data_IF_147064746582
#
_entry.id   IF_147064746582
#
_cell.length_a   1.000
_cell.length_b   1.000
_cell.length_c   1.000
_cell.angle_alpha   90.00
_cell.angle_beta   90.00
_cell.angle_gamma   90.00
#
_symmetry.space_group_name_H-M   'P 1'
#
loop_
_entity.id
_entity.type
_entity.pdbx_description
1 polymer ?
#
# COMPACT_ATOMS: atom_id res chain seq x y z
N UNK A 1 14.39 1.90 -20.94
CA UNK A 1 13.46 2.77 -19.85
C UNK A 1 13.87 0.99 -18.84
N UNK A 2 14.43 1.49 -17.76
CA UNK A 2 14.64 0.47 -16.49
C UNK A 2 13.30 0.06 -15.51
N UNK A 3 13.08 -1.29 -16.03
CA UNK A 3 12.24 -2.04 -15.09
C UNK A 3 12.51 -2.29 -13.62
N UNK A 4 11.93 -1.64 -12.95
CA UNK A 4 12.00 -1.53 -11.26
C UNK A 4 10.57 -2.63 -10.47
N UNK A 5 10.91 -3.13 -10.01
CA UNK A 5 8.96 -3.81 -8.86
C UNK A 5 9.71 -3.20 -7.70
N UNK A 6 7.72 -2.84 -7.29
CA UNK A 6 7.28 -2.30 -6.54
C UNK A 6 6.75 -2.60 -5.52
N UNK A 7 6.30 -2.78 -4.53
CA UNK A 7 5.89 -3.15 -3.55
C UNK A 7 4.96 -2.80 -2.50
N UNK A 8 3.65 -2.79 -2.62
CA UNK A 8 2.80 -2.35 -1.89
C UNK A 8 2.81 -2.79 -0.34
N UNK A 9 2.31 -2.48 0.58
CA UNK A 9 1.82 -3.35 1.84
C UNK A 9 0.75 -2.69 1.96
N UNK A 10 -0.34 -3.56 1.93
CA UNK A 10 -1.59 -3.34 2.70
C UNK A 10 -1.74 -4.06 3.87
N UNK A 11 -2.48 -2.84 4.48
CA UNK A 11 -2.97 -3.57 5.65
C UNK A 11 -4.51 -3.58 5.70
N UNK A 12 -5.40 -5.09 5.35
CA UNK A 12 -6.68 -4.88 5.20
C UNK A 12 -7.25 -4.74 7.15
N UNK A 13 -8.16 -3.96 6.99
CA UNK A 13 -9.20 -4.11 8.34
C UNK A 13 -10.81 -3.93 7.96
N UNK A 14 -11.02 -5.08 8.41
CA UNK A 14 -12.57 -4.99 7.62
C UNK A 14 -13.68 -4.24 8.03
N UNK A 15 -14.61 -3.83 7.71
CA UNK A 15 -15.59 -2.69 8.29
C UNK A 15 -16.47 -2.95 9.55
N UNK A 16 -16.53 -4.53 10.19
CA UNK A 16 -16.98 -5.50 11.20
C UNK A 16 -16.10 -5.91 12.27
N UNK A 17 -14.66 -5.33 12.10
CA UNK A 17 -13.66 -5.31 13.17
C UNK A 17 -13.67 -4.21 14.05
N UNK A 18 -13.99 -4.99 15.20
CA UNK A 18 -14.28 -3.93 16.38
C UNK A 18 -13.68 -3.32 17.05
N UNK A 19 -13.44 -2.04 17.64
CA UNK A 19 -12.58 -0.70 17.60
C UNK A 19 -11.24 -1.36 18.36
N UNK A 20 -11.51 -2.15 19.49
CA UNK A 20 -10.35 -2.59 19.94
C UNK A 20 -9.69 -3.71 19.07
N UNK A 21 -9.86 -4.15 18.38
CA UNK A 21 -9.08 -4.98 17.34
C UNK A 21 -8.56 -3.91 16.39
N UNK A 22 -9.12 -3.61 15.63
CA UNK A 22 -8.69 -2.39 15.19
C UNK A 22 -7.67 -1.80 15.44
N UNK A 23 -7.74 -0.72 16.82
CA UNK A 23 -6.68 -0.01 17.26
C UNK A 23 -5.51 -1.28 17.64
N UNK A 24 -5.64 -2.19 18.22
CA UNK A 24 -4.38 -3.08 18.23
C UNK A 24 -3.78 -3.23 16.81
N UNK A 25 -4.28 -3.41 15.57
CA UNK A 25 -4.05 -3.65 14.34
C UNK A 25 -2.82 -2.29 13.89
N UNK A 26 -2.83 -1.72 14.90
CA UNK A 26 -1.93 0.24 14.29
C UNK A 26 -0.76 -0.65 14.67
N UNK A 27 -0.87 -1.37 15.86
CA UNK A 27 0.84 -1.68 17.08
C UNK A 27 1.11 -2.76 16.22
N UNK A 28 0.31 -4.04 16.07
CA UNK A 28 0.77 -5.19 15.24
C UNK A 28 1.43 -4.89 13.66
N UNK A 29 0.93 -3.44 13.04
CA UNK A 29 1.47 -2.88 11.55
C UNK A 29 2.62 -2.78 11.74
N UNK A 30 3.02 -2.11 13.11
CA UNK A 30 4.20 -1.48 13.39
C UNK A 30 5.45 -2.47 13.43
N UNK A 31 5.02 -3.99 14.24
CA UNK A 31 6.04 -5.14 14.34
C UNK A 31 6.15 -5.60 12.99
N UNK A 32 5.09 -5.85 11.99
CA UNK A 32 5.27 -6.39 11.01
C UNK A 32 6.54 -5.58 9.75
N UNK A 33 6.31 -4.28 10.12
CA UNK A 33 7.29 -3.14 9.15
C UNK A 33 8.78 -3.55 9.88
N UNK A 34 9.03 -3.75 10.92
CA UNK A 34 10.18 -4.12 11.08
C UNK A 34 10.72 -5.72 10.78
N UNK A 35 9.82 -6.23 9.71
CA UNK A 35 10.29 -7.02 9.24
C UNK A 35 10.30 -7.21 7.42
N UNK A 36 9.04 -5.91 7.50
CA UNK A 36 9.13 -5.48 5.66
C UNK A 36 8.97 -4.32 5.56
N UNK A 37 10.72 -4.62 5.43
CA UNK A 37 11.35 -2.97 5.04
C UNK A 37 10.92 -2.56 3.72
N UNK A 38 10.81 -3.15 2.67
CA UNK A 38 11.45 -2.82 1.43
C UNK A 38 9.97 -2.76 0.97
N UNK A 39 9.21 -1.65 0.74
CA UNK A 39 7.93 -1.46 -0.01
C UNK A 39 7.98 0.01 -0.48
N UNK A 40 6.90 0.73 -1.27
CA UNK A 40 6.80 2.35 -2.24
C UNK A 40 5.98 2.89 -1.17
N UNK A 41 4.62 2.02 -0.71
CA UNK A 41 3.70 2.71 -0.44
C UNK A 41 2.92 1.58 0.73
N UNK A 42 2.12 2.28 2.09
CA UNK A 42 1.50 1.90 2.68
C UNK A 42 0.20 2.08 2.59
N UNK A 43 -0.71 0.93 2.70
CA UNK A 43 -2.31 1.46 2.41
C UNK A 43 -2.75 0.64 3.26
N UNK A 44 -3.85 1.53 4.03
CA UNK A 44 -4.88 1.07 5.25
C UNK A 44 -6.30 0.80 4.31
N UNK A 45 -6.45 -0.51 4.16
CA UNK A 45 -8.22 -1.09 3.61
C UNK A 45 -8.85 -1.05 4.55
N UNK A 46 -9.91 -0.94 4.25
CA UNK A 46 -11.37 -1.43 5.00
C UNK A 46 -12.62 -2.17 4.41
N UNK A 47 -12.66 -1.77 2.71
CA UNK A 47 -13.51 -2.41 2.23
C UNK A 47 -12.55 -2.98 1.05
N UNK A 48 -13.26 -4.09 0.38
CA UNK A 48 -12.83 -4.80 -1.07
C UNK A 48 -13.04 -3.96 -1.86
N UNK A 49 -14.11 -2.60 -2.48
CA UNK A 49 -14.42 -1.78 -3.05
C UNK A 49 -12.91 -1.01 -3.25
N UNK A 50 -12.24 -1.27 -2.12
CA UNK A 50 -11.02 -0.28 -2.25
C UNK A 50 -10.16 -0.88 -2.74
N UNK A 51 -9.76 -2.46 -2.55
CA UNK A 51 -8.67 -3.03 -3.36
C UNK A 51 -9.09 -3.35 -4.95
N UNK A 52 -8.75 -1.75 -5.19
CA UNK A 52 -8.82 -2.03 -7.15
C UNK A 52 -7.36 -1.73 -7.22
N UNK A 53 -7.31 -2.33 -7.96
CA UNK A 53 -5.65 -2.66 -8.97
C UNK A 53 -5.22 -1.66 -9.41
N UNK A 54 -5.91 -0.64 -10.57
CA UNK A 54 -5.38 0.08 -11.26
C UNK A 54 -4.98 1.52 -10.28
N UNK A 55 -6.26 2.12 -8.82
CA UNK A 55 -5.79 2.64 -8.16
C UNK A 55 -4.38 2.24 -7.48
N UNK A 56 -3.94 0.96 -7.05
CA UNK A 56 -3.29 1.00 -6.37
C UNK A 56 -1.76 0.74 -7.16
N UNK A 57 -2.02 0.75 -8.32
CA UNK A 57 -0.56 0.82 -9.48
C UNK A 57 -0.35 2.27 -9.47
N UNK A 58 -1.33 3.20 -9.73
CA UNK A 58 -1.36 4.65 -9.76
C UNK A 58 -0.79 4.77 -8.17
N UNK A 59 -1.33 4.55 -7.03
CA UNK A 59 -0.38 5.00 -6.20
C UNK A 59 1.53 4.35 -6.32
N UNK A 60 1.18 3.53 -6.74
CA UNK A 60 2.78 3.03 -6.45
C UNK A 60 3.70 3.28 -8.07
N UNK A 61 3.54 3.91 -9.12
CA UNK A 61 3.63 5.10 -9.62
C UNK A 61 4.09 6.37 -9.30
N UNK A 62 3.18 6.87 -8.82
CA UNK A 62 3.19 8.27 -7.75
C UNK A 62 5.00 8.00 -6.70
N UNK A 63 4.27 7.39 -5.83
CA UNK A 63 5.20 7.06 -5.04
C UNK A 63 6.83 7.16 -5.08
N UNK A 64 6.97 6.47 -6.44
CA UNK A 64 8.32 5.92 -6.92
C UNK A 64 9.10 7.16 -7.79
N UNK A 65 8.46 8.35 -7.70
CA UNK A 65 9.39 9.87 -8.32
C UNK A 65 9.04 9.28 -9.83
N UNK A 66 10.12 9.99 -10.57
CA UNK A 66 10.32 10.67 -12.03
C UNK A 66 9.17 9.39 -12.78
N UNK A 67 7.87 10.15 -13.05
CA UNK A 67 7.37 9.22 -14.11
C UNK A 67 7.89 9.02 -15.44
N UNK A 68 8.75 8.72 -16.34
CA UNK A 68 9.74 8.88 -16.97
C UNK A 68 8.72 8.50 -18.56
N UNK A 69 7.22 7.54 -17.90
CA UNK A 69 6.34 7.38 -18.99
C UNK A 69 5.51 8.84 -19.44
N UNK A 70 6.05 9.92 -18.52
CA UNK A 70 4.82 11.54 -19.15
C UNK A 70 5.96 11.39 -20.57
N UNK A 71 7.20 11.39 -21.01
CA UNK A 71 8.21 11.97 -21.88
C UNK A 71 8.07 11.39 -23.37
N UNK A 72 7.36 10.18 -23.36
CA UNK A 72 7.42 9.34 -24.46
C UNK A 72 5.79 9.57 -25.43
N UNK A 73 5.32 11.32 -25.64
CA UNK A 73 4.56 11.44 -26.83
C UNK A 73 5.41 12.18 -27.88
#
# INVERSE_FOLDING_TARGET
>A
MSKRVKFALITWIGEDVGGLQRAKTGTDKTLVKEVVQTYSKELVITDHKDLDEDYIKGELKKAGGANYDAQTE
#
